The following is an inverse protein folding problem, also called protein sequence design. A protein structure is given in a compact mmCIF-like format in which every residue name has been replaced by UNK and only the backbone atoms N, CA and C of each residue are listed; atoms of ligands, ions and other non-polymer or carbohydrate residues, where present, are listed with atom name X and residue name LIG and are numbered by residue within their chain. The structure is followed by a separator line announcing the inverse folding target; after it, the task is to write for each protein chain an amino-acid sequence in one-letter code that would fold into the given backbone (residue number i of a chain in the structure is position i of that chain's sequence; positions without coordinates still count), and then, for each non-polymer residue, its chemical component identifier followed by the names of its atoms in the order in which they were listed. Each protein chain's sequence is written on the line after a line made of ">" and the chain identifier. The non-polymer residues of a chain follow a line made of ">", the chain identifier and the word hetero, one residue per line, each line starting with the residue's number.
data_IF_454196603281
#
_entry.id   IF_454196603281
#
_cell.length_a   1.000
_cell.length_b   1.000
_cell.length_c   1.000
_cell.angle_alpha   90.00
_cell.angle_beta   90.00
_cell.angle_gamma   90.00
#
_symmetry.space_group_name_H-M   'P 1'
#
loop_
_entity.id
_entity.type
_entity.pdbx_description
1 polymer ?
#
# COMPACT_ATOMS: atom_id res chain seq x y z
N UNK A 1 -8.34 14.27 0.35
CA UNK A 1 -9.49 14.23 -0.16
C UNK A 1 -10.04 12.74 -0.04
N UNK A 2 -11.32 12.86 0.51
CA UNK A 2 -11.72 11.10 0.91
C UNK A 2 -13.10 10.93 -0.49
N UNK A 3 -12.89 9.77 -0.86
CA UNK A 3 -13.27 9.41 -1.87
C UNK A 3 -14.50 8.51 -1.66
N UNK A 4 -16.23 8.90 -2.39
CA UNK A 4 -17.04 7.94 -2.37
C UNK A 4 -16.40 7.34 -3.55
N UNK A 5 -16.49 6.22 -3.39
CA UNK A 5 -16.47 4.50 -3.90
C UNK A 5 -17.48 4.65 -5.27
N UNK A 6 -18.88 5.24 -4.87
CA UNK A 6 -19.83 5.11 -5.75
C UNK A 6 -20.29 6.21 -5.67
N UNK A 7 -19.78 7.64 -5.96
CA UNK A 7 -19.78 9.13 -6.06
C UNK A 7 -21.43 9.36 -7.33
N UNK A 8 -22.15 9.81 -6.85
CA UNK A 8 -23.18 9.96 -7.95
C UNK A 8 -22.77 10.85 -8.94
N UNK A 9 -23.30 10.18 -10.43
CA UNK A 9 -23.62 11.00 -11.24
C UNK A 9 -24.78 11.51 -11.44
N UNK A 10 -24.70 12.34 -11.99
CA UNK A 10 -26.51 12.87 -12.47
C UNK A 10 -27.06 11.45 -12.96
N UNK A 11 -28.36 11.56 -12.12
CA UNK A 11 -29.34 10.59 -12.22
C UNK A 11 -28.31 9.31 -11.61
N UNK A 12 -27.67 9.16 -11.09
CA UNK A 12 -27.44 7.83 -10.60
C UNK A 12 -27.62 7.89 -8.76
N UNK A 13 -27.67 6.80 -8.55
CA UNK A 13 -28.07 6.76 -6.97
C UNK A 13 -26.51 6.23 -6.31
N UNK A 14 -26.02 6.85 -5.12
CA UNK A 14 -25.00 6.46 -4.16
C UNK A 14 -25.09 5.00 -3.76
N UNK A 15 -24.22 4.28 -4.17
CA UNK A 15 -24.59 2.60 -3.05
C UNK A 15 -24.05 2.62 -2.22
N UNK A 16 -22.40 3.52 -2.08
CA UNK A 16 -22.11 3.45 -0.79
C UNK A 16 -20.73 4.42 -0.42
N UNK A 17 -20.38 4.70 0.20
CA UNK A 17 -19.18 5.63 0.68
C UNK A 17 -17.58 5.12 1.11
N UNK A 18 -16.26 4.90 0.84
CA UNK A 18 -15.07 4.53 1.50
C UNK A 18 -14.89 5.49 2.36
N UNK A 19 -15.19 4.42 3.82
CA UNK A 19 -14.49 4.97 5.05
C UNK A 19 -13.29 5.39 5.21
N UNK A 20 -12.30 4.48 4.77
CA UNK A 20 -10.88 4.25 5.30
C UNK A 20 -10.57 4.09 3.73
N UNK A 21 -8.90 4.53 3.63
CA UNK A 21 -8.47 3.72 2.14
C UNK A 21 -7.14 3.59 2.22
N UNK A 22 -6.22 2.93 2.30
CA UNK A 22 -5.47 1.95 2.76
C UNK A 22 -4.26 1.74 1.55
N UNK A 23 -2.97 1.68 2.10
CA UNK A 23 -2.52 1.79 0.96
C UNK A 23 -1.39 1.04 1.51
N UNK A 24 -0.49 -0.30 0.70
CA UNK A 24 0.24 -1.17 1.09
C UNK A 24 2.00 -1.15 -0.08
N UNK A 25 2.33 -0.12 -0.17
CA UNK A 25 3.64 -0.51 -0.55
C UNK A 25 4.65 -1.79 -0.85
N UNK A 26 4.61 -2.44 -0.07
CA UNK A 26 5.51 -3.41 0.19
C UNK A 26 4.71 -4.81 0.52
N UNK A 27 4.47 -5.45 -0.41
CA UNK A 27 3.81 -6.95 -0.06
C UNK A 27 4.08 -7.51 1.16
N UNK A 28 3.13 -7.99 1.87
CA UNK A 28 2.93 -8.19 3.25
C UNK A 28 3.13 -7.77 4.55
N UNK A 29 3.94 -6.60 3.96
CA UNK A 29 3.96 -5.11 5.38
C UNK A 29 2.85 -4.50 5.50
N UNK A 30 2.48 -4.27 6.91
CA UNK A 30 1.52 -3.14 7.21
C UNK A 30 1.41 -1.89 6.42
N UNK A 31 0.41 -1.29 5.98
CA UNK A 31 0.68 -0.14 5.07
C UNK A 31 0.42 1.17 5.43
N UNK A 32 -0.13 2.31 4.90
CA UNK A 32 -0.64 3.36 5.22
C UNK A 32 -1.80 3.60 4.67
N UNK A 33 -3.10 5.07 5.61
CA UNK A 33 -4.15 5.02 5.86
C UNK A 33 -3.76 6.48 4.74
N UNK A 34 -4.69 6.74 3.97
CA UNK A 34 -5.09 7.88 2.79
C UNK A 34 -6.24 8.85 2.78
N UNK A 35 -6.26 9.50 2.78
CA UNK A 35 -7.35 10.65 2.28
C UNK A 35 -7.67 10.52 0.80
N UNK A 36 -6.88 10.36 -0.43
CA UNK A 36 -6.70 10.28 -1.35
C UNK A 36 -5.88 9.94 -1.79
N UNK A 37 -5.94 8.79 -3.13
CA UNK A 37 -5.39 8.37 -4.02
C UNK A 37 -5.89 8.19 -5.86
N UNK A 38 -4.76 7.83 -6.55
CA UNK A 38 -5.30 7.50 -7.57
C UNK A 38 -5.40 6.09 -8.16
N UNK A 39 -6.75 5.73 -8.56
CA UNK A 39 -6.76 4.33 -9.08
C UNK A 39 -6.49 3.93 -10.41
N UNK A 40 -5.50 3.25 -10.55
CA UNK A 40 -5.50 2.65 -11.75
C UNK A 40 -5.85 1.59 -12.43
N UNK A 41 -5.43 0.62 -13.62
CA UNK A 41 -5.73 -0.43 -13.74
C UNK A 41 -5.37 -1.06 -13.02
N UNK A 42 -4.16 -1.39 -12.33
CA UNK A 42 -3.76 -2.18 -11.32
C UNK A 42 -4.18 -1.73 -9.97
N UNK A 43 -4.94 -1.02 -9.83
CA UNK A 43 -5.84 -0.49 -8.50
C UNK A 43 -5.06 0.61 -8.09
N UNK A 44 -5.32 0.99 -6.59
CA UNK A 44 -4.37 2.34 -6.57
C UNK A 44 -3.02 2.46 -6.33
N UNK A 45 -2.66 3.77 -6.57
CA UNK A 45 -1.53 3.95 -7.47
C UNK A 45 -0.24 3.72 -5.89
N UNK A 46 0.43 3.05 -6.53
CA UNK A 46 1.82 2.38 -5.54
C UNK A 46 1.38 1.44 -4.45
N UNK A 47 0.14 0.88 -4.93
CA UNK A 47 -0.19 -0.26 -3.84
C UNK A 47 1.19 -1.66 -4.56
N UNK A 48 1.17 -2.37 -3.53
CA UNK A 48 2.28 -3.75 -3.82
C UNK A 48 3.06 -3.45 -4.31
N UNK A 49 3.78 -1.53 -4.84
CA UNK A 49 4.91 -1.61 -5.54
C UNK A 49 6.18 -2.40 -5.64
N UNK A 50 6.57 -2.48 -4.13
CA UNK A 50 7.75 -3.70 -3.78
C UNK A 50 7.68 -4.64 -3.33
N UNK A 51 8.62 -5.43 -2.60
CA UNK A 51 8.49 -7.24 -2.33
C UNK A 51 10.40 -6.86 -1.75
N UNK A 52 10.41 -7.29 -0.74
CA UNK A 52 11.71 -7.57 -0.13
C UNK A 52 12.26 -8.81 -0.67
N UNK A 53 12.84 -9.10 -1.28
CA UNK A 53 13.44 -10.48 -1.77
C UNK A 53 15.13 -11.08 -0.64
N UNK A 54 14.79 -12.33 -0.86
CA UNK A 54 15.72 -13.06 -0.01
C UNK A 54 17.50 -13.01 -0.56
N UNK A 55 18.24 -12.55 0.04
CA UNK A 55 19.11 -12.62 -0.78
C UNK A 55 19.91 -14.10 -0.70
N UNK A 56 19.51 -14.92 0.45
CA UNK A 56 20.30 -16.20 0.33
C UNK A 56 19.50 -17.13 -0.90
N UNK A 57 18.14 -16.87 -0.83
CA UNK A 57 17.64 -17.50 -1.91
C UNK A 57 16.80 -17.10 -3.38
N UNK A 58 16.89 -15.72 -3.26
CA UNK A 58 16.41 -15.28 -3.99
C UNK A 58 14.59 -14.64 -4.34
N UNK A 59 14.05 -15.52 -3.37
CA UNK A 59 12.84 -15.57 -3.38
C UNK A 59 12.10 -14.71 -2.45
N UNK A 60 10.83 -14.25 -2.95
CA UNK A 60 10.17 -13.07 -2.23
C UNK A 60 9.73 -13.12 -0.66
N UNK A 61 9.88 -12.63 -0.22
CA UNK A 61 9.18 -12.46 0.65
C UNK A 61 7.40 -12.34 1.33
N UNK A 62 7.24 -13.27 2.22
CA UNK A 62 5.74 -12.77 2.20
C UNK A 62 5.11 -13.35 3.21
N UNK A 63 3.56 -13.18 3.66
CA UNK A 63 2.96 -13.60 4.64
C UNK A 63 2.85 -15.22 5.03
N UNK A 64 2.70 -15.77 3.74
CA UNK A 64 2.34 -17.14 2.49
C UNK A 64 3.76 -18.04 3.26
N UNK A 65 4.88 -17.35 4.24
CA UNK A 65 6.16 -18.35 5.23
C UNK A 65 6.10 -17.85 6.33
N UNK A 66 5.13 -17.60 7.63
CA UNK A 66 5.38 -17.80 8.21
C UNK A 66 6.28 -17.75 9.48
N UNK A 67 7.22 -19.38 9.14
CA UNK A 67 8.25 -19.83 9.69
C UNK A 67 9.50 -18.83 9.82
N UNK A 68 9.33 -17.85 8.38
CA UNK A 68 10.45 -17.40 7.85
C UNK A 68 10.53 -15.44 8.20
N UNK A 69 9.04 -15.10 7.68
CA UNK A 69 9.01 -13.85 7.61
C UNK A 69 7.38 -13.75 8.38
N UNK A 70 7.14 -14.34 9.33
CA UNK A 70 5.83 -14.05 10.53
C UNK A 70 5.36 -12.98 11.11
N UNK A 71 7.13 -11.89 11.32
CA UNK A 71 7.14 -11.16 11.06
C UNK A 71 6.90 -9.72 10.81
N UNK A 72 6.36 -9.47 9.76
CA UNK A 72 5.90 -8.82 8.59
C UNK A 72 5.26 -8.03 8.79
N UNK A 73 4.00 -8.55 9.59
CA UNK A 73 3.06 -7.37 9.37
C UNK A 73 3.61 -6.48 10.95
N UNK A 74 4.57 -6.69 11.37
CA UNK A 74 4.82 -5.79 12.67
C UNK A 74 5.81 -4.36 12.09
N UNK A 75 5.98 -4.47 10.84
CA UNK A 75 7.22 -3.67 9.84
C UNK A 75 5.94 -3.00 9.36
N UNK A 76 6.06 -1.61 9.38
CA UNK A 76 5.00 -0.55 8.17
C UNK A 76 5.77 -0.05 7.20
N UNK A 77 4.89 0.27 6.03
CA UNK A 77 5.80 0.92 4.86
C UNK A 77 5.21 2.25 4.37
N UNK A 78 5.40 3.01 4.18
CA UNK A 78 4.59 4.16 3.62
C UNK A 78 5.87 5.10 2.54
N UNK A 79 5.35 5.23 1.64
CA UNK A 79 5.52 6.24 0.95
C UNK A 79 6.70 7.63 1.71
N UNK A 80 7.44 8.31 1.35
CA UNK A 80 8.10 9.50 1.54
C UNK A 80 7.73 10.20 1.12
N UNK A 81 7.38 10.14 -0.76
CA UNK A 81 6.67 11.31 -1.10
C UNK A 81 5.88 10.60 -2.37
N UNK A 82 4.64 11.59 -2.16
CA UNK A 82 3.58 10.63 -2.94
C UNK A 82 3.96 10.38 -4.29
N UNK A 83 3.33 8.99 -4.97
CA UNK A 83 3.75 8.52 -5.86
C UNK A 83 2.84 9.14 -6.99
N UNK A 84 3.15 9.57 -7.78
CA UNK A 84 2.29 10.28 -9.15
C UNK A 84 2.57 9.47 -10.35
N UNK A 85 1.58 9.96 -11.13
CA UNK A 85 1.11 8.75 -12.17
C UNK A 85 2.26 9.60 -13.70
N UNK A 86 3.19 8.20 -13.80
CA UNK A 86 4.05 8.71 -14.71
C UNK A 86 5.51 9.23 -14.41
N UNK A 87 5.48 9.49 -13.01
CA UNK A 87 6.69 9.83 -12.38
C UNK A 87 7.37 8.95 -12.08
N UNK A 88 8.71 8.94 -11.43
CA UNK A 88 9.69 8.39 -10.81
C UNK A 88 9.05 7.48 -9.80
N UNK A 89 9.83 5.81 -9.61
CA UNK A 89 9.24 5.66 -8.67
C UNK A 89 9.70 6.34 -7.49
N UNK A 90 8.45 6.75 -6.21
CA UNK A 90 8.91 7.05 -5.48
C UNK A 90 9.57 6.39 -3.74
N UNK A 91 10.25 7.14 -3.24
CA UNK A 91 11.08 6.01 -1.82
C UNK A 91 10.32 5.70 -0.92
N UNK A 92 10.38 4.29 -0.49
CA UNK A 92 9.65 3.59 0.62
C UNK A 92 10.38 4.03 2.00
N UNK A 93 9.66 4.51 3.13
CA UNK A 93 10.22 3.99 4.08
C UNK A 93 9.81 3.13 5.06
N UNK A 94 10.66 2.01 5.72
CA UNK A 94 10.39 0.94 6.27
C UNK A 94 10.29 1.32 8.19
N UNK A 95 9.48 1.24 8.75
CA UNK A 95 9.32 1.48 10.12
C UNK A 95 9.19 0.16 10.35
N UNK A 96 10.34 -0.10 11.46
CA UNK A 96 10.54 -1.09 12.30
C UNK A 96 9.64 -1.21 13.58
N UNK A 97 9.23 -2.16 14.30
CA UNK A 97 8.39 -2.56 15.09
C UNK A 97 8.55 -1.68 16.03
N UNK A 98 9.78 -1.50 16.88
CA UNK A 98 10.51 -0.28 17.85
C UNK A 98 9.69 1.18 17.41
N UNK A 99 9.35 1.73 16.53
CA UNK A 99 9.25 2.88 15.59
C UNK A 99 10.06 3.68 15.02
N UNK A 100 11.33 2.92 14.72
CA UNK A 100 12.77 3.52 14.00
C UNK A 100 12.35 3.09 12.55
N UNK A 101 13.48 3.82 11.75
CA UNK A 101 13.39 3.80 10.20
C UNK A 101 14.46 4.14 10.36
#
# INVERSE_FOLDING_TARGET
>A
MQTDAATSVAGQTQAGSVVALWRYPVKSMMGEELNSSEVTDRGLLGDRQFAIVDRATGKVGGAKNPRKWGNFFDFRASYAEAPKVGGRISPVRITLPDGRW
#
